data_IF_262394472012
#
_entry.id   IF_262394472012
#
_cell.length_a   1.000
_cell.length_b   1.000
_cell.length_c   1.000
_cell.angle_alpha   90.00
_cell.angle_beta   90.00
_cell.angle_gamma   90.00
#
_symmetry.space_group_name_H-M   'P 1'
#
loop_
_entity.id
_entity.type
_entity.pdbx_description
1 polymer ?
#
# COMPACT_ATOMS: atom_id res chain seq x y z
N UNK A 1 -19.32 1.98 -3.07
CA UNK A 1 -18.49 2.60 -4.05
C UNK A 1 -18.75 3.74 -4.51
N UNK A 2 -16.92 4.61 -4.86
CA UNK A 2 -17.16 5.49 -4.89
C UNK A 2 -16.58 6.45 -6.42
N UNK A 3 -17.79 7.26 -6.75
CA UNK A 3 -17.26 7.79 -8.02
C UNK A 3 -16.56 8.79 -8.25
N UNK A 4 -16.02 8.77 -9.19
CA UNK A 4 -15.27 10.14 -9.72
C UNK A 4 -15.83 10.36 -11.10
N UNK A 5 -15.36 11.85 -11.65
CA UNK A 5 -15.93 11.73 -12.97
C UNK A 5 -14.46 12.37 -13.71
N UNK A 6 -14.18 12.39 -15.03
CA UNK A 6 -13.01 12.32 -15.62
C UNK A 6 -11.89 10.95 -15.18
N UNK A 7 -10.57 11.31 -15.77
CA UNK A 7 -9.68 10.60 -15.70
C UNK A 7 -9.24 10.06 -14.30
N UNK A 8 -9.27 9.11 -13.48
CA UNK A 8 -9.12 8.61 -12.13
C UNK A 8 -7.61 8.77 -11.83
N UNK A 9 -7.36 9.33 -10.63
CA UNK A 9 -6.19 8.67 -10.13
C UNK A 9 -5.61 7.60 -9.77
N UNK A 10 -4.84 6.38 -10.58
CA UNK A 10 -4.59 5.22 -10.52
C UNK A 10 -2.89 5.00 -11.35
N UNK A 11 -2.64 4.04 -10.54
CA UNK A 11 -1.11 3.55 -11.49
C UNK A 11 0.01 4.48 -11.65
N UNK A 12 0.55 5.11 -12.58
CA UNK A 12 0.80 6.00 -13.04
C UNK A 12 0.52 7.50 -13.41
N UNK A 13 -1.01 7.57 -13.03
CA UNK A 13 -1.42 9.21 -13.05
C UNK A 13 -1.54 9.55 -11.94
N UNK A 14 -0.73 10.93 -11.70
CA UNK A 14 -0.46 11.42 -10.87
C UNK A 14 -1.36 12.90 -10.35
N UNK A 15 -2.26 13.11 -11.70
CA UNK A 15 -3.00 14.03 -11.65
C UNK A 15 -4.38 13.85 -11.61
N UNK A 16 -4.37 12.57 -11.48
CA UNK A 16 -5.71 11.66 -11.67
C UNK A 16 -7.03 12.81 -10.95
N UNK A 17 -8.30 12.07 -10.97
CA UNK A 17 -9.43 12.97 -10.08
C UNK A 17 -9.31 11.81 -9.00
N UNK A 18 -9.72 12.35 -8.03
CA UNK A 18 -10.63 11.45 -6.79
C UNK A 18 -11.66 11.58 -6.49
N UNK A 19 -12.56 10.80 -6.03
CA UNK A 19 -14.00 10.90 -5.48
C UNK A 19 -13.59 12.46 -4.35
N UNK A 20 -14.87 13.26 -4.97
CA UNK A 20 -15.19 14.27 -4.01
C UNK A 20 -16.26 13.47 -2.21
N UNK A 21 -16.31 14.56 -1.61
CA UNK A 21 -17.13 14.04 -0.48
C UNK A 21 -18.78 13.62 -0.74
N UNK A 22 -18.91 12.33 -0.13
CA UNK A 22 -20.10 11.67 -0.57
C UNK A 22 -19.93 10.89 0.65
N UNK A 23 -21.48 9.98 0.81
CA UNK A 23 -21.93 8.76 2.01
C UNK A 23 -20.80 7.87 1.62
N UNK A 24 -19.91 7.86 3.26
CA UNK A 24 -18.99 6.83 3.87
C UNK A 24 -17.73 7.80 3.00
N UNK A 25 -17.42 8.94 2.45
CA UNK A 25 -16.26 9.67 2.55
C UNK A 25 -16.70 11.24 2.74
N UNK A 26 -16.58 11.19 3.99
CA UNK A 26 -16.93 12.61 4.30
C UNK A 26 -16.16 14.27 4.06
N UNK A 27 -14.80 13.60 3.66
CA UNK A 27 -13.79 14.92 3.23
C UNK A 27 -13.39 14.35 2.08
N UNK A 28 -13.75 13.63 1.18
CA UNK A 28 -13.15 13.06 0.08
C UNK A 28 -11.93 12.43 -0.06
N UNK A 29 -11.21 12.74 -1.12
CA UNK A 29 -10.08 11.89 -1.12
C UNK A 29 -9.17 12.64 -2.19
N UNK A 30 -8.07 12.62 -2.29
CA UNK A 30 -6.77 13.52 -3.40
C UNK A 30 -5.94 12.00 -3.95
N UNK A 31 -5.10 12.47 -4.56
CA UNK A 31 -4.33 12.00 -5.30
C UNK A 31 -3.10 11.70 -4.90
N UNK A 32 -2.38 10.91 -4.49
CA UNK A 32 -1.12 10.62 -3.79
C UNK A 32 -0.44 8.91 -3.87
N UNK A 33 0.86 8.88 -3.75
CA UNK A 33 1.21 7.28 -3.98
C UNK A 33 0.51 6.66 -2.68
N UNK A 34 -0.36 5.59 -2.51
CA UNK A 34 -0.68 4.34 -1.93
C UNK A 34 0.32 3.42 -1.67
N UNK A 35 0.54 2.62 -0.99
CA UNK A 35 1.36 1.69 -0.44
C UNK A 35 1.64 0.79 -1.01
N UNK A 36 1.13 0.34 -2.03
CA UNK A 36 1.86 -0.13 -3.34
C UNK A 36 2.41 0.86 -4.36
N UNK A 37 2.76 2.04 -3.85
CA UNK A 37 3.98 2.80 -4.38
C UNK A 37 3.62 3.12 -6.12
N UNK A 38 1.93 3.26 -6.19
CA UNK A 38 1.41 4.09 -7.65
C UNK A 38 0.73 5.17 -6.99
N UNK A 39 0.11 5.98 -7.70
CA UNK A 39 -0.79 6.88 -7.40
C UNK A 39 -2.42 5.91 -7.63
N UNK A 40 -2.67 6.22 -6.13
CA UNK A 40 -4.69 6.52 -5.91
C UNK A 40 -5.38 7.58 -5.00
N UNK A 41 -6.30 7.18 -4.64
CA UNK A 41 -7.03 8.17 -4.06
C UNK A 41 -7.03 7.54 -2.55
N UNK A 42 -6.04 8.68 -1.94
CA UNK A 42 -6.51 8.53 -0.06
C UNK A 42 -7.57 9.30 0.01
N UNK A 43 -8.18 8.81 1.26
CA UNK A 43 -9.43 9.87 1.77
C UNK A 43 -8.75 10.85 2.92
N UNK A 44 -9.19 12.01 2.52
CA UNK A 44 -8.37 12.95 4.00
C UNK A 44 -9.54 12.57 4.92
N UNK A 45 -8.07 12.97 6.37
CA UNK A 45 -8.95 13.16 7.53
C UNK A 45 -9.83 13.73 8.26
N UNK A 46 -10.00 15.26 7.77
CA UNK A 46 -10.52 16.19 7.86
C UNK A 46 -10.34 17.10 6.79
N UNK A 47 -11.32 18.06 6.61
CA UNK A 47 -11.24 19.56 5.37
C UNK A 47 -9.80 19.62 5.31
N UNK A 48 -9.48 19.72 4.24
CA UNK A 48 -7.84 20.47 3.89
C UNK A 48 -6.60 19.44 4.93
N UNK A 49 -7.16 18.62 5.40
CA UNK A 49 -5.98 17.72 6.24
C UNK A 49 -5.87 15.86 5.51
N UNK A 50 -4.56 16.07 4.62
CA UNK A 50 -4.12 14.93 4.38
C UNK A 50 -3.06 13.92 5.29
N UNK A 51 -3.90 13.21 5.50
CA UNK A 51 -3.48 12.39 6.43
C UNK A 51 -2.00 12.27 5.81
N UNK A 52 -0.86 12.19 7.63
CA UNK A 52 0.45 12.08 6.94
C UNK A 52 0.57 10.39 6.77
N UNK A 53 1.84 10.32 5.73
CA UNK A 53 2.19 9.18 4.84
C UNK A 53 1.89 8.08 5.36
N UNK A 54 2.12 7.61 6.80
CA UNK A 54 1.47 6.48 7.77
C UNK A 54 -0.07 6.82 7.87
N UNK A 55 -0.08 5.27 6.70
CA UNK A 55 -1.68 4.55 7.12
C UNK A 55 -0.69 3.49 8.15
N UNK A 56 -1.45 3.56 8.98
CA UNK A 56 -0.43 2.75 10.27
C UNK A 56 -0.49 1.13 9.95
N UNK A 57 0.60 0.55 9.23
CA UNK A 57 0.55 -0.86 9.28
C UNK A 57 -0.07 -1.08 10.06
N UNK A 58 -1.08 -1.90 9.67
CA UNK A 58 -2.21 -2.90 10.98
C UNK A 58 -1.43 -3.79 11.81
N UNK A 59 -0.17 -3.54 11.62
CA UNK A 59 1.04 -4.49 12.67
C UNK A 59 2.14 -3.54 12.81
N UNK A 60 2.77 -3.57 14.22
CA UNK A 60 3.94 -3.00 15.26
C UNK A 60 5.06 -4.27 14.59
N UNK A 61 5.84 -4.07 13.77
CA UNK A 61 7.24 -4.95 13.66
C UNK A 61 8.22 -4.60 14.62
N UNK A 62 8.34 -3.42 15.40
CA UNK A 62 8.66 -3.35 16.30
C UNK A 62 9.74 -4.44 17.42
N UNK A 63 10.69 -4.76 17.19
CA UNK A 63 11.21 -6.22 17.97
C UNK A 63 10.70 -7.36 17.12
N UNK A 64 10.27 -7.27 16.11
CA UNK A 64 10.16 -9.01 15.72
C UNK A 64 11.43 -9.09 14.74
N UNK A 65 11.63 -10.86 15.11
CA UNK A 65 12.50 -11.14 14.16
C UNK A 65 12.37 -11.60 12.31
N UNK A 66 10.85 -11.16 11.81
CA UNK A 66 10.90 -11.57 10.93
C UNK A 66 11.14 -10.00 10.27
N UNK A 67 11.47 -8.74 11.14
CA UNK A 67 11.68 -7.83 10.33
C UNK A 67 11.03 -6.64 10.96
N UNK A 68 11.86 -5.49 10.78
CA UNK A 68 11.19 -4.31 11.73
C UNK A 68 10.50 -3.59 11.11
N UNK A 69 10.27 -3.73 9.74
CA UNK A 69 9.41 -2.88 8.48
C UNK A 69 8.32 -3.47 7.78
N UNK A 70 7.02 -2.99 8.19
CA UNK A 70 5.90 -3.49 8.03
C UNK A 70 5.62 -3.44 6.38
N UNK A 71 5.04 -4.54 5.64
CA UNK A 71 5.20 -5.18 3.92
C UNK A 71 4.12 -5.60 3.68
N UNK A 72 3.10 -5.28 2.69
CA UNK A 72 1.93 -6.06 2.38
C UNK A 72 2.08 -6.82 1.35
N UNK A 73 1.86 -7.91 1.13
CA UNK A 73 1.66 -9.21 0.03
C UNK A 73 0.53 -8.86 -0.25
N UNK A 74 0.75 -8.99 -1.76
CA UNK A 74 -0.27 -9.49 -3.07
C UNK A 74 -1.23 -10.64 -2.72
N UNK A 75 -2.64 -10.31 -2.46
CA UNK A 75 -3.27 -11.45 -2.17
C UNK A 75 -3.16 -11.58 -0.46
N UNK A 76 -2.44 -11.09 0.63
CA UNK A 76 -3.09 -11.38 1.84
C UNK A 76 -3.95 -10.22 1.74
N UNK A 77 -4.95 -10.46 3.47
CA UNK A 77 -5.69 -9.44 4.02
C UNK A 77 -4.86 -8.68 4.90
N UNK A 78 -3.70 -8.43 5.39
CA UNK A 78 -3.00 -7.96 6.08
C UNK A 78 -1.55 -7.96 5.77
N UNK A 79 -0.66 -6.80 6.61
CA UNK A 79 0.53 -6.42 6.27
C UNK A 79 1.51 -7.43 7.45
N UNK A 80 2.80 -7.74 6.95
CA UNK A 80 3.56 -8.77 7.64
C UNK A 80 5.39 -8.07 7.87
N UNK A 81 5.87 -8.30 8.49
CA UNK A 81 7.34 -7.56 9.15
C UNK A 81 8.18 -8.34 7.92
N UNK A 82 9.24 -7.71 7.37
CA UNK A 82 10.36 -8.04 6.59
C UNK A 82 11.29 -7.07 7.16
N UNK A 83 12.65 -7.37 6.64
CA UNK A 83 13.74 -6.93 6.90
C UNK A 83 13.84 -5.74 6.07
N UNK A 84 14.28 -4.72 6.54
CA UNK A 84 15.06 -3.32 5.01
C UNK A 84 16.15 -4.25 4.20
N UNK A 85 16.53 -4.09 3.43
CA UNK A 85 15.47 -3.08 2.32
C UNK A 85 14.14 -3.32 2.08
N UNK A 86 13.24 -3.36 1.79
CA UNK A 86 11.78 -4.06 1.87
C UNK A 86 11.55 -3.75 0.06
N UNK A 87 11.20 -5.00 -0.56
CA UNK A 87 10.49 -4.86 -1.65
C UNK A 87 9.34 -3.89 -2.39
N UNK A 88 9.69 -2.62 -2.16
CA UNK A 88 8.33 -1.48 -2.72
C UNK A 88 9.11 -0.91 -3.81
N UNK A 89 8.07 -0.13 -4.66
CA UNK A 89 7.79 0.55 -5.57
C UNK A 89 8.67 0.52 -6.66
N UNK A 90 9.89 1.01 -6.79
CA UNK A 90 11.23 1.11 -7.75
C UNK A 90 12.06 0.36 -7.32
N UNK A 91 11.92 -0.19 -5.86
CA UNK A 91 13.20 -1.19 -5.33
C UNK A 91 13.00 -3.12 -5.04
N UNK A 92 13.91 -3.67 -5.79
CA UNK A 92 14.04 -4.87 -5.29
C UNK A 92 14.55 -5.08 -4.18
N UNK A 93 14.01 -5.94 -2.96
CA UNK A 93 14.31 -6.11 -1.50
C UNK A 93 13.29 -7.57 -1.39
N UNK A 94 13.92 -7.36 0.61
CA UNK A 94 13.37 -7.97 0.70
C UNK A 94 11.74 -8.15 1.04
N UNK A 95 11.22 -9.40 1.32
CA UNK A 95 9.48 -10.10 1.70
C UNK A 95 9.73 -10.53 2.32
N UNK A 96 8.27 -10.41 3.31
CA UNK A 96 8.31 -11.46 4.72
C UNK A 96 8.24 -12.98 4.10
N UNK A 97 8.81 -13.14 5.38
CA UNK A 97 9.21 -14.61 5.76
C UNK A 97 8.12 -15.23 6.19
N UNK A 98 8.05 -16.57 6.62
CA UNK A 98 7.00 -17.43 7.32
C UNK A 98 7.17 -16.67 8.47
N UNK A 99 5.91 -16.53 9.20
CA UNK A 99 5.44 -15.71 10.56
C UNK A 99 4.22 -16.08 10.83
N UNK A 100 4.21 -15.75 12.13
CA UNK A 100 2.07 -15.55 12.86
C UNK A 100 1.29 -15.08 11.61
N UNK A 101 0.37 -15.47 10.98
CA UNK A 101 -0.38 -15.08 10.20
C UNK A 101 0.13 -15.51 8.73
N UNK A 102 1.53 -15.56 8.39
CA UNK A 102 1.93 -16.12 6.73
C UNK A 102 2.95 -17.40 6.67
N UNK A 103 2.10 -18.45 6.09
CA UNK A 103 2.43 -19.95 6.44
C UNK A 103 3.16 -20.16 5.05
N UNK A 104 3.35 -18.99 4.00
CA UNK A 104 4.17 -19.54 3.00
C UNK A 104 5.23 -18.07 3.21
N UNK A 105 6.42 -18.35 2.67
CA UNK A 105 7.13 -17.49 2.14
C UNK A 105 6.96 -16.41 1.15
N UNK A 106 7.25 -15.24 1.04
CA UNK A 106 6.89 -14.43 -0.23
C UNK A 106 8.35 -14.28 -1.04
N UNK A 107 8.05 -13.75 -2.40
CA UNK A 107 9.07 -13.38 -2.82
C UNK A 107 9.03 -11.53 -3.70
N UNK A 108 9.70 -10.74 -3.87
CA UNK A 108 9.86 -9.92 -4.51
C UNK A 108 10.12 -9.77 -5.64
N UNK A 109 8.77 -9.43 -6.74
CA UNK A 109 8.78 -9.46 -8.44
C UNK A 109 8.26 -8.12 -8.83
N UNK A 110 7.98 -7.90 -10.04
CA UNK A 110 7.17 -7.15 -10.99
C UNK A 110 6.30 -7.12 -10.66
N UNK A 111 5.28 -6.77 -10.76
CA UNK A 111 3.68 -6.30 -10.85
C UNK A 111 3.30 -6.06 -12.06
N UNK A 112 1.92 -6.42 -12.37
CA UNK A 112 1.60 -5.98 -13.70
C UNK A 112 1.56 -4.21 -13.69
N UNK A 113 1.48 -3.67 -12.81
CA UNK A 113 1.96 -2.41 -13.15
C UNK A 113 3.25 -1.31 -12.91
N UNK A 114 4.44 -2.32 -12.84
CA UNK A 114 5.58 -2.06 -13.37
C UNK A 114 6.14 -2.11 -12.27
N UNK A 115 5.57 -1.81 -10.52
CA UNK A 115 6.58 -1.48 -9.72
C UNK A 115 6.76 -3.29 -8.82
N UNK A 116 7.72 -2.86 -7.65
CA UNK A 116 8.25 -4.24 -7.50
C UNK A 116 7.17 -4.49 -5.86
N UNK A 117 7.05 -5.62 -5.88
CA UNK A 117 5.76 -5.44 -4.82
C UNK A 117 5.71 -7.25 -4.20
N UNK A 118 5.43 -8.32 -2.95
CA UNK A 118 5.59 -9.39 -2.63
C UNK A 118 4.24 -10.03 -2.75
N UNK A 119 4.79 -11.26 -3.83
CA UNK A 119 3.88 -12.23 -3.81
C UNK A 119 4.15 -13.70 -3.48
N UNK A 120 2.74 -14.15 -3.41
CA UNK A 120 3.30 -15.86 -2.58
C UNK A 120 4.68 -17.07 -3.58
N UNK A 121 5.50 -17.00 -2.83
CA UNK A 121 6.35 -17.71 -3.70
C UNK A 121 5.80 -19.37 -4.19
N UNK A 122 5.35 -19.37 -5.32
CA UNK A 122 4.97 -20.66 -5.49
C UNK A 122 6.13 -21.47 -6.00
#
# INVERSE_FOLDING_TARGET
IFCVTGIACAGAIDDGNCPGAQDGLAFGSFCDLVRTGVYGCRPYTALNQKPAFTVPPTINCAGNPAGSTPVSVVGAMQDFCAPEPVCSANRFGNCPGTQSGLTQATSCTVLPNGVHGCVFAS
#
